data_IF_326754729871
#
_entry.id   IF_326754729871
#
_cell.length_a   1.000
_cell.length_b   1.000
_cell.length_c   1.000
_cell.angle_alpha   90.00
_cell.angle_beta   90.00
_cell.angle_gamma   90.00
#
_symmetry.space_group_name_H-M   'P 1'
#
loop_
_entity.id
_entity.type
_entity.pdbx_description
1 polymer ?
#
# COMPACT_ATOMS: atom_id res chain seq x y z
N UNK A 1 36.09 41.59 35.59
CA UNK A 1 35.88 43.15 34.53
C UNK A 1 36.30 41.86 33.31
N UNK A 2 34.91 41.48 32.94
CA UNK A 2 34.63 41.42 31.36
C UNK A 2 33.44 40.94 30.91
N UNK A 3 32.45 41.66 30.62
CA UNK A 3 30.97 42.30 30.91
C UNK A 3 30.60 41.44 29.23
N UNK A 4 29.50 40.39 29.41
CA UNK A 4 28.57 39.87 28.66
C UNK A 4 27.50 41.32 27.43
N UNK A 5 27.43 40.72 26.10
CA UNK A 5 26.97 41.70 25.47
C UNK A 5 24.96 41.22 25.57
N UNK A 6 24.22 42.19 25.29
CA UNK A 6 22.48 42.14 25.63
C UNK A 6 22.09 41.35 24.65
N UNK A 7 21.12 40.50 24.91
CA UNK A 7 19.86 39.79 24.47
C UNK A 7 18.87 40.90 23.38
N UNK A 8 18.68 40.92 22.31
CA UNK A 8 17.94 41.76 21.71
C UNK A 8 16.49 41.65 21.39
N UNK A 9 15.59 42.20 22.78
CA UNK A 9 14.65 41.79 22.81
C UNK A 9 13.44 42.47 21.57
N UNK A 10 14.20 43.74 20.96
CA UNK A 10 13.14 44.62 19.99
C UNK A 10 12.99 43.90 18.51
N UNK A 11 13.18 42.73 18.37
CA UNK A 11 12.97 42.30 17.05
C UNK A 11 11.81 41.27 17.43
N UNK A 12 10.96 40.72 18.28
CA UNK A 12 9.94 40.16 18.68
C UNK A 12 8.69 40.71 18.44
N UNK A 13 8.54 42.18 18.76
CA UNK A 13 7.61 43.02 19.46
C UNK A 13 6.85 43.35 18.03
N UNK A 14 7.41 43.32 16.77
CA UNK A 14 6.99 43.93 15.38
C UNK A 14 6.37 42.96 14.65
N UNK A 15 6.44 41.89 14.84
CA UNK A 15 5.87 40.83 14.10
C UNK A 15 4.26 40.31 14.86
N UNK A 16 4.01 40.82 15.77
CA UNK A 16 2.80 40.67 16.58
C UNK A 16 1.81 42.07 16.51
N UNK A 17 1.93 43.12 15.68
CA UNK A 17 1.52 44.35 15.53
C UNK A 17 1.20 44.59 13.86
N UNK A 18 1.31 43.60 13.35
CA UNK A 18 0.47 43.53 11.81
C UNK A 18 -0.57 41.99 11.82
N UNK A 19 -1.35 41.87 12.63
CA UNK A 19 -2.26 40.43 12.78
C UNK A 19 -3.50 41.29 13.59
N UNK A 20 -3.61 42.47 14.10
CA UNK A 20 -4.60 42.91 14.74
C UNK A 20 -5.47 43.98 13.91
N UNK A 21 -5.62 44.02 12.82
CA UNK A 21 -6.12 45.46 11.81
C UNK A 21 -6.57 44.80 11.15
N UNK A 22 -7.51 43.82 11.18
CA UNK A 22 -9.09 43.25 10.10
C UNK A 22 -10.42 42.77 10.76
N UNK A 23 -10.71 42.98 11.51
CA UNK A 23 -11.77 42.59 11.78
C UNK A 23 -13.34 43.29 13.10
N UNK A 24 -12.92 44.54 12.73
CA UNK A 24 -13.86 44.80 13.88
C UNK A 24 -14.85 46.07 13.49
N UNK A 25 -15.91 46.17 12.64
CA UNK A 25 -17.30 46.98 12.39
C UNK A 25 -17.78 45.75 12.24
N UNK A 26 -19.34 45.97 13.44
CA UNK A 26 -20.14 46.12 13.92
C UNK A 26 -20.63 46.10 14.74
N UNK A 27 -20.64 46.14 15.81
CA UNK A 27 -21.17 45.87 16.99
C UNK A 27 -21.66 47.09 18.36
N UNK A 28 -22.54 48.24 18.58
CA UNK A 28 -23.04 48.78 19.47
C UNK A 28 -24.25 49.75 19.69
N UNK A 29 -25.27 49.19 20.09
CA UNK A 29 -26.28 50.80 20.57
C UNK A 29 -27.72 49.54 20.42
N UNK A 30 -28.54 49.30 21.02
CA UNK A 30 -28.45 49.74 22.71
C UNK A 30 -29.19 48.46 23.73
N UNK A 31 -29.11 48.74 24.61
CA UNK A 31 -29.57 47.84 25.98
C UNK A 31 -30.72 48.58 26.25
N UNK A 32 -31.70 48.31 26.79
CA UNK A 32 -32.51 48.72 28.32
C UNK A 32 -33.56 47.89 28.54
N UNK A 33 -33.36 46.49 29.94
CA UNK A 33 -34.90 46.42 30.59
C UNK A 33 -34.51 44.83 30.90
N UNK A 34 -33.75 44.67 31.52
CA UNK A 34 -33.92 43.52 32.57
C UNK A 34 -33.98 43.76 34.06
N UNK A 35 -35.27 43.92 34.79
CA UNK A 35 -35.40 43.75 36.13
C UNK A 35 -36.67 42.64 36.22
N UNK A 36 -36.54 42.50 37.40
CA UNK A 36 -37.76 41.76 38.84
C UNK A 36 -38.32 40.19 37.84
N UNK A 37 -37.80 39.38 38.09
CA UNK A 37 -37.60 38.87 39.57
C UNK A 37 -39.42 37.62 40.01
N UNK A 38 -38.65 36.12 40.24
CA UNK A 38 -39.28 35.81 40.70
C UNK A 38 -40.81 35.09 41.23
N UNK A 39 -40.91 33.96 40.79
CA UNK A 39 -41.94 32.63 41.35
C UNK A 39 -43.32 32.54 41.66
N UNK A 40 -43.81 31.60 41.20
CA UNK A 40 -44.83 30.76 41.47
C UNK A 40 -45.96 31.52 41.50
N UNK A 41 -46.81 30.50 40.30
CA UNK A 41 -47.94 29.69 40.48
C UNK A 41 -48.36 29.00 39.39
N UNK A 42 -49.17 27.51 40.00
CA UNK A 42 -49.85 26.60 39.18
C UNK A 42 -50.80 26.09 38.87
N UNK A 43 -50.72 24.96 38.54
CA UNK A 43 -52.00 24.50 37.34
C UNK A 43 -52.18 24.70 36.09
N UNK A 44 -51.77 23.24 35.02
CA UNK A 44 -52.23 22.14 34.73
C UNK A 44 -52.02 21.09 34.60
N UNK A 45 -52.91 20.26 35.26
CA UNK A 45 -52.79 18.38 35.52
C UNK A 45 -53.58 18.13 34.15
N UNK A 46 -53.57 16.98 33.65
CA UNK A 46 -54.28 15.73 33.00
C UNK A 46 -53.95 15.85 31.61
N UNK A 47 -53.54 14.34 31.07
CA UNK A 47 -53.52 13.17 31.82
C UNK A 47 -52.73 12.37 30.64
N UNK A 48 -52.27 10.67 31.02
CA UNK A 48 -51.48 10.13 30.40
C UNK A 48 -52.37 9.04 29.87
N UNK A 49 -52.02 8.81 28.75
CA UNK A 49 -52.32 7.68 27.77
C UNK A 49 -51.62 7.21 27.72
N UNK A 50 -50.94 5.82 28.07
CA UNK A 50 -49.54 4.65 27.68
C UNK A 50 -50.18 3.99 26.33
N UNK A 51 -49.36 4.70 25.56
CA UNK A 51 -49.46 3.64 24.46
C UNK A 51 -48.64 2.41 24.25
N UNK A 52 -48.61 1.27 24.37
CA UNK A 52 -47.89 0.33 24.32
C UNK A 52 -46.58 -0.03 23.51
N UNK A 53 -46.06 0.44 23.76
CA UNK A 53 -44.34 -0.10 23.04
C UNK A 53 -44.68 -1.32 22.68
N UNK A 54 -44.97 -1.66 21.05
CA UNK A 54 -44.67 -2.92 20.63
C UNK A 54 -43.45 -3.05 20.22
N UNK A 55 -43.12 -4.37 20.61
CA UNK A 55 -41.76 -4.38 20.77
C UNK A 55 -41.19 -4.56 18.65
N UNK A 56 -40.85 -3.49 18.54
CA UNK A 56 -40.15 -3.75 16.82
C UNK A 56 -39.08 -4.74 17.10
N UNK A 57 -38.96 -5.97 17.02
CA UNK A 57 -37.73 -6.68 16.88
C UNK A 57 -37.22 -5.88 15.45
N UNK A 58 -35.78 -5.37 15.79
CA UNK A 58 -34.89 -4.83 14.34
C UNK A 58 -34.81 -6.50 14.31
N UNK A 59 -35.15 -6.71 12.82
CA UNK A 59 -34.69 -7.95 11.79
C UNK A 59 -32.80 -7.18 11.76
N UNK A 60 -32.06 -7.54 12.85
CA UNK A 60 -30.54 -7.62 12.19
C UNK A 60 -30.84 -8.12 10.82
N UNK A 61 -30.18 -7.68 9.78
CA UNK A 61 -29.94 -7.97 8.51
C UNK A 61 -28.57 -8.76 8.99
N UNK A 62 -28.75 -10.02 8.33
CA UNK A 62 -28.03 -10.86 8.83
C UNK A 62 -27.21 -11.05 7.36
N UNK A 63 -25.89 -10.24 7.50
CA UNK A 63 -24.67 -9.62 6.55
C UNK A 63 -24.40 -11.16 6.26
N UNK A 64 -24.20 -11.37 4.91
CA UNK A 64 -23.75 -12.57 3.80
C UNK A 64 -22.30 -12.53 4.54
N UNK A 65 -21.88 -14.03 4.93
CA UNK A 65 -20.41 -14.50 5.34
C UNK A 65 -19.82 -15.10 6.55
N UNK A 66 -18.98 -15.12 7.05
CA UNK A 66 -18.51 -15.60 8.42
C UNK A 66 -17.85 -14.68 8.64
N UNK A 67 -18.25 -15.00 10.25
CA UNK A 67 -17.32 -13.88 11.29
C UNK A 67 -16.18 -14.60 11.88
N UNK A 68 -14.75 -13.40 11.98
CA UNK A 68 -14.03 -13.98 13.07
C UNK A 68 -14.62 -14.32 14.19
N UNK A 69 -13.89 -15.18 15.47
CA UNK A 69 -13.53 -15.09 16.67
C UNK A 69 -12.99 -13.53 17.02
N UNK A 70 -13.81 -13.30 18.28
CA UNK A 70 -11.98 -12.01 18.72
C UNK A 70 -10.79 -12.52 19.05
N UNK A 71 -10.59 -13.70 19.61
CA UNK A 71 -9.57 -15.20 19.28
C UNK A 71 -8.70 -14.42 18.39
N UNK A 72 -9.24 -15.01 17.12
CA UNK A 72 -8.60 -15.01 15.74
C UNK A 72 -8.16 -13.36 15.84
N UNK A 73 -8.88 -12.09 16.18
CA UNK A 73 -8.66 -10.75 15.77
C UNK A 73 -7.47 -10.47 16.82
N UNK A 74 -7.55 -11.49 17.76
CA UNK A 74 -6.14 -10.89 18.72
C UNK A 74 -4.84 -11.76 18.10
N UNK A 75 -4.91 -12.53 17.74
CA UNK A 75 -3.59 -13.08 16.67
C UNK A 75 -3.69 -12.25 15.00
N UNK A 76 -4.53 -11.66 14.82
CA UNK A 76 -4.28 -11.23 13.70
C UNK A 76 -3.56 -9.66 13.82
N UNK A 77 -4.18 -9.15 15.16
CA UNK A 77 -3.59 -7.62 15.54
C UNK A 77 -1.96 -8.32 15.76
N UNK A 78 -1.63 -9.22 16.68
CA UNK A 78 -0.37 -9.47 16.97
C UNK A 78 0.90 -10.12 15.30
N UNK A 79 -0.01 -10.55 14.42
CA UNK A 79 0.55 -10.46 12.98
C UNK A 79 0.78 -9.50 12.11
N UNK A 80 0.16 -8.24 12.35
CA UNK A 80 -0.31 -6.92 11.95
C UNK A 80 0.60 -5.93 12.36
N UNK A 81 0.91 -6.09 13.81
CA UNK A 81 1.28 -4.97 14.64
C UNK A 81 2.46 -5.47 15.69
N UNK A 82 2.43 -6.73 16.07
CA UNK A 82 3.24 -7.06 17.00
C UNK A 82 2.54 -6.81 18.39
N UNK A 83 3.11 -6.44 19.25
CA UNK A 83 2.87 -5.93 21.02
C UNK A 83 2.49 -4.42 20.95
N UNK A 84 2.42 -3.82 19.39
CA UNK A 84 2.00 -2.22 19.27
C UNK A 84 0.23 -2.16 19.94
N UNK A 85 -0.11 -1.27 19.59
CA UNK A 85 -1.56 -1.05 19.98
C UNK A 85 -1.85 -1.47 18.47
N UNK A 86 -3.35 -1.62 19.17
CA UNK A 86 -4.27 -1.81 17.70
C UNK A 86 -5.36 -0.34 17.13
N UNK A 87 -4.69 -0.01 16.23
CA UNK A 87 -5.17 1.05 15.39
C UNK A 87 -4.61 1.16 13.84
N UNK A 88 -5.00 0.88 13.10
CA UNK A 88 -5.27 1.60 11.89
C UNK A 88 -5.83 3.02 11.81
N UNK A 89 -4.94 3.52 11.09
CA UNK A 89 -4.67 5.11 11.06
C UNK A 89 -5.88 5.63 9.62
N UNK A 90 -6.11 6.71 9.20
CA UNK A 90 -6.88 7.08 8.11
C UNK A 90 -6.39 6.44 6.89
N UNK A 91 -5.16 6.27 6.80
CA UNK A 91 -4.84 5.96 5.73
C UNK A 91 -5.39 4.16 5.08
N UNK A 92 -5.43 3.31 6.38
CA UNK A 92 -5.85 2.12 5.78
C UNK A 92 -7.46 2.35 5.61
N UNK A 93 -8.28 2.76 6.55
CA UNK A 93 -9.74 3.19 6.50
C UNK A 93 -10.11 3.86 5.89
N UNK A 94 -9.62 4.86 5.04
CA UNK A 94 -9.91 5.64 3.81
C UNK A 94 -9.57 5.32 2.66
N UNK A 95 -9.00 3.95 2.13
CA UNK A 95 -8.13 4.06 1.16
C UNK A 95 -8.95 2.26 0.54
N UNK A 96 -9.22 2.90 -0.80
CA UNK A 96 -9.91 1.62 -1.72
C UNK A 96 -9.03 1.72 -2.81
N UNK A 97 -9.53 0.43 -3.73
CA UNK A 97 -8.89 0.43 -5.07
C UNK A 97 -9.72 1.26 -6.08
N UNK A 98 -9.44 2.39 -6.55
CA UNK A 98 -10.10 3.24 -7.01
C UNK A 98 -9.24 3.49 -8.29
N UNK A 99 -9.63 3.32 -9.80
CA UNK A 99 -9.09 3.33 -11.22
C UNK A 99 -8.74 5.04 -11.19
N UNK A 100 -8.14 5.68 -12.02
CA UNK A 100 -7.97 6.95 -13.13
C UNK A 100 -9.42 6.59 -14.26
N UNK A 101 -9.78 7.84 -14.34
CA UNK A 101 -10.82 7.97 -15.06
C UNK A 101 -10.30 7.00 -16.46
N UNK A 102 -11.86 6.39 -17.30
CA UNK A 102 -11.40 5.76 -18.49
C UNK A 102 -10.98 6.95 -19.62
N UNK A 103 -11.31 7.96 -19.54
CA UNK A 103 -10.77 8.72 -20.30
C UNK A 103 -9.08 9.49 -20.43
N UNK A 104 -8.83 9.11 -18.51
CA UNK A 104 -6.74 9.41 -18.87
C UNK A 104 -5.95 8.74 -19.68
N UNK A 105 -4.75 9.60 -19.23
CA UNK A 105 -4.14 8.72 -20.46
C UNK A 105 -3.64 7.56 -19.60
N UNK A 106 -3.70 7.38 -18.87
CA UNK A 106 -3.48 6.34 -17.73
C UNK A 106 -4.86 5.17 -17.14
N UNK A 107 -5.70 4.40 -17.80
CA UNK A 107 -6.86 3.99 -17.30
C UNK A 107 -6.59 3.01 -17.03
N UNK A 108 -5.46 2.27 -16.94
CA UNK A 108 -5.26 0.97 -15.74
C UNK A 108 -4.62 1.18 -14.42
N UNK A 109 -4.32 2.52 -14.56
CA UNK A 109 -3.61 3.29 -13.46
C UNK A 109 -4.70 3.02 -12.09
N UNK A 110 -4.52 2.92 -10.83
CA UNK A 110 -4.82 2.95 -9.39
C UNK A 110 -4.14 4.50 -9.13
N UNK A 111 -5.08 4.98 -8.43
CA UNK A 111 -5.02 5.98 -7.24
C UNK A 111 -4.15 5.66 -6.23
N UNK A 112 -3.22 6.56 -5.97
CA UNK A 112 -2.65 6.09 -4.66
C UNK A 112 -1.96 6.98 -3.90
N UNK A 113 -2.61 7.38 -2.82
CA UNK A 113 -2.16 8.32 -2.15
C UNK A 113 -1.33 8.22 -1.80
N UNK A 114 -0.24 9.13 -0.78
CA UNK A 114 0.59 9.22 -0.04
C UNK A 114 0.79 8.86 1.23
N UNK A 115 0.17 7.42 1.72
CA UNK A 115 -0.07 6.38 2.40
C UNK A 115 0.53 5.40 2.93
N UNK A 116 0.02 4.69 3.90
CA UNK A 116 0.70 3.81 4.43
C UNK A 116 0.27 2.53 4.19
N UNK A 117 -1.18 2.51 3.44
CA UNK A 117 -1.97 1.08 2.41
C UNK A 117 -1.29 1.16 0.91
N UNK A 118 -0.14 2.34 0.66
CA UNK A 118 -0.05 2.83 -0.44
C UNK A 118 0.79 1.09 -1.42
N UNK A 119 1.81 0.38 -0.15
CA UNK A 119 2.59 -0.80 -1.12
C UNK A 119 1.35 -1.75 -1.38
N UNK A 120 0.18 -2.40 -0.72
CA UNK A 120 -0.88 -3.21 -1.27
C UNK A 120 -1.51 -2.22 -2.31
N UNK A 121 -1.99 -1.14 -2.68
CA UNK A 121 -2.06 -0.54 -3.94
C UNK A 121 -1.07 -0.74 -4.87
N UNK A 122 -0.31 -0.61 -4.67
CA UNK A 122 0.78 -1.05 -5.88
C UNK A 122 1.14 -2.35 -6.27
N UNK A 123 1.32 -3.33 -4.98
CA UNK A 123 1.18 -4.69 -5.56
C UNK A 123 0.35 -5.50 -6.15
N UNK A 124 -0.91 -4.86 -6.08
CA UNK A 124 -2.35 -5.09 -6.84
C UNK A 124 -2.49 -3.98 -8.53
N UNK A 125 -1.89 -3.07 -8.21
CA UNK A 125 -1.47 -2.09 -9.60
C UNK A 125 0.01 -3.06 -10.78
N UNK A 126 0.51 -3.40 -9.63
CA UNK A 126 1.58 -4.28 -10.78
C UNK A 126 0.85 -5.77 -11.15
N UNK A 127 0.13 -6.30 -10.32
CA UNK A 127 -0.77 -7.33 -10.89
C UNK A 127 -1.96 -7.24 -11.85
N UNK A 128 -2.14 -6.06 -12.08
CA UNK A 128 -3.35 -5.03 -12.73
C UNK A 128 -2.55 -5.43 -14.04
N UNK A 129 -1.48 -4.58 -14.66
CA UNK A 129 -0.65 -4.69 -15.14
C UNK A 129 -0.33 -6.16 -15.85
N UNK A 130 0.30 -6.88 -14.91
CA UNK A 130 0.56 -8.55 -15.86
C UNK A 130 -0.90 -8.66 -16.40
N UNK A 131 -2.13 -8.88 -15.81
CA UNK A 131 -3.27 -10.00 -16.22
C UNK A 131 -3.06 -8.99 -17.75
N UNK A 132 -3.26 -7.22 -17.96
CA UNK A 132 -3.55 -6.80 -18.82
C UNK A 132 -2.46 -6.93 -20.09
N UNK A 133 -1.62 -7.11 -19.82
CA UNK A 133 -0.17 -7.13 -20.61
C UNK A 133 0.45 -8.08 -21.40
N UNK A 134 -0.17 -9.60 -20.29
CA UNK A 134 0.92 -10.65 -20.31
C UNK A 134 0.00 -11.59 -20.24
N UNK A 135 0.13 -12.81 -20.75
CA UNK A 135 -0.65 -14.37 -20.58
C UNK A 135 0.90 -15.25 -20.45
N UNK A 136 0.60 -16.48 -19.79
CA UNK A 136 1.55 -17.46 -19.57
C UNK A 136 1.77 -17.76 -21.04
N UNK A 137 1.08 -18.21 -21.72
CA UNK A 137 1.07 -18.70 -23.15
C UNK A 137 2.47 -17.44 -23.50
N UNK A 138 3.05 -16.25 -23.22
CA UNK A 138 3.34 -15.57 -24.18
C UNK A 138 4.68 -15.80 -23.32
N UNK A 139 4.66 -16.41 -21.95
CA UNK A 139 5.96 -16.81 -21.44
C UNK A 139 6.89 -17.64 -22.21
N UNK A 140 6.44 -18.82 -22.83
CA UNK A 140 6.39 -19.67 -23.54
C UNK A 140 7.09 -19.55 -25.16
N UNK A 141 6.53 -18.06 -25.52
CA UNK A 141 6.83 -17.95 -26.97
C UNK A 141 8.07 -17.00 -26.87
N UNK A 142 8.94 -16.97 -27.03
CA UNK A 142 10.17 -16.47 -28.13
C UNK A 142 9.78 -15.47 -28.71
N UNK A 143 9.04 -15.69 -29.90
CA UNK A 143 8.75 -14.46 -30.51
C UNK A 143 7.52 -13.06 -29.82
N UNK A 144 6.70 -13.53 -28.85
CA UNK A 144 6.17 -12.32 -28.56
C UNK A 144 6.62 -11.18 -28.06
N UNK A 145 6.25 -10.44 -29.36
CA UNK A 145 6.95 -9.00 -29.47
C UNK A 145 6.22 -8.03 -27.83
N UNK A 146 6.81 -6.28 -28.34
CA UNK A 146 6.42 -5.88 -27.16
C UNK A 146 4.93 -5.32 -27.39
N UNK A 147 4.37 -5.60 -26.40
CA UNK A 147 3.56 -4.72 -26.90
C UNK A 147 3.14 -2.99 -26.57
N UNK A 148 1.39 -2.73 -26.62
CA UNK A 148 1.56 -1.54 -26.01
C UNK A 148 1.13 -1.37 -24.67
N UNK A 149 1.07 0.13 -24.28
CA UNK A 149 0.15 0.34 -23.18
C UNK A 149 -0.90 0.08 -23.33
N UNK A 150 -1.70 -0.89 -22.67
CA UNK A 150 -3.05 -1.01 -22.25
C UNK A 150 -3.98 -0.40 -22.61
N UNK A 151 -5.02 -0.19 -23.08
CA UNK A 151 -5.87 0.86 -23.50
C UNK A 151 -7.51 0.31 -22.58
N UNK A 152 -7.79 0.61 -21.80
CA UNK A 152 -9.43 0.33 -20.74
C UNK A 152 -9.97 1.44 -21.79
N UNK A 153 -10.97 1.11 -22.45
CA UNK A 153 -12.57 1.96 -23.03
C UNK A 153 -13.43 1.74 -22.10
N UNK A 154 -13.64 0.85 -20.98
CA UNK A 154 -14.62 0.79 -20.48
C UNK A 154 -14.64 0.68 -18.85
N UNK A 155 -15.08 0.65 -18.00
CA UNK A 155 -15.29 0.71 -16.53
C UNK A 155 -15.26 -0.78 -16.21
N UNK A 156 -16.03 -1.78 -17.28
CA UNK A 156 -16.04 -3.05 -16.89
C UNK A 156 -14.53 -3.76 -17.38
N UNK A 157 -14.05 -3.27 -18.05
CA UNK A 157 -12.68 -4.23 -18.04
C UNK A 157 -11.80 -3.70 -17.14
N UNK A 158 -12.01 -2.49 -16.37
CA UNK A 158 -11.15 -1.96 -14.85
C UNK A 158 -11.22 -3.26 -14.28
N UNK A 159 -12.78 -3.08 -13.86
CA UNK A 159 -13.20 -3.96 -12.77
C UNK A 159 -12.71 -5.37 -13.29
N UNK A 160 -12.94 -5.78 -14.28
CA UNK A 160 -12.26 -7.31 -14.46
C UNK A 160 -11.09 -7.75 -14.31
N UNK A 161 -9.99 -6.37 -14.70
CA UNK A 161 -8.63 -6.71 -14.79
C UNK A 161 -7.90 -6.33 -13.01
N UNK A 162 -8.86 -5.97 -12.29
CA UNK A 162 -8.72 -5.32 -10.74
C UNK A 162 -8.88 -7.30 -9.92
N UNK A 163 -10.25 -7.44 -10.46
CA UNK A 163 -11.14 -9.10 -9.97
C UNK A 163 -9.69 -9.68 -10.40
N UNK A 164 -9.32 -9.73 -11.84
CA UNK A 164 -8.36 -10.93 -11.86
C UNK A 164 -6.75 -10.51 -11.04
N UNK A 165 -6.43 -9.45 -10.90
CA UNK A 165 -5.21 -9.32 -10.34
C UNK A 165 -5.62 -9.44 -8.66
N UNK A 166 -6.01 -9.43 -7.64
CA UNK A 166 -6.89 -9.60 -6.70
C UNK A 166 -7.03 -11.14 -6.70
N UNK A 167 -7.57 -12.09 -7.30
CA UNK A 167 -7.77 -13.33 -7.12
C UNK A 167 -6.70 -13.93 -7.64
N UNK A 168 -5.56 -13.64 -8.32
CA UNK A 168 -4.15 -14.19 -8.95
C UNK A 168 -3.27 -14.16 -7.53
N UNK A 169 -3.31 -12.87 -7.09
CA UNK A 169 -2.64 -12.59 -5.44
C UNK A 169 -3.13 -13.64 -4.61
N UNK A 170 -4.82 -13.96 -4.30
CA UNK A 170 -4.84 -14.44 -3.26
C UNK A 170 -4.87 -16.47 -3.73
N UNK A 171 -4.52 -16.30 -4.81
CA UNK A 171 -4.44 -17.91 -4.93
C UNK A 171 -3.72 -18.25 -5.08
N UNK A 172 -2.31 -16.91 -5.11
CA UNK A 172 -0.91 -17.80 -4.37
C UNK A 172 -0.35 -17.45 -3.51
N UNK A 173 -1.11 -16.73 -2.73
CA UNK A 173 -1.25 -16.67 -1.12
C UNK A 173 -1.19 -17.90 -0.50
N UNK A 174 -2.59 -18.64 -0.82
CA UNK A 174 -2.83 -19.86 -0.71
C UNK A 174 -2.51 -21.15 -1.41
N UNK A 175 -1.53 -21.15 -2.23
CA UNK A 175 -0.28 -22.25 -2.59
C UNK A 175 -1.47 -22.48 -3.67
N UNK A 176 -1.85 -21.95 -4.28
CA UNK A 176 -3.64 -22.42 -5.55
C UNK A 176 -4.42 -23.72 -4.77
N UNK A 177 -4.61 -23.51 -3.59
CA UNK A 177 -5.26 -24.69 -3.00
C UNK A 177 -6.58 -24.14 -2.45
N UNK A 178 -6.12 -22.99 -1.79
CA UNK A 178 -7.62 -22.13 -0.70
C UNK A 178 -7.46 -20.64 -1.09
N UNK A 179 -8.57 -19.47 -1.21
CA UNK A 179 -7.72 -18.41 -0.78
C UNK A 179 -9.57 -17.71 0.42
N UNK A 180 -9.24 -16.76 0.51
CA UNK A 180 -10.42 -15.91 1.86
C UNK A 180 -10.73 -14.52 1.16
N UNK A 181 -12.12 -14.47 0.51
CA UNK A 181 -11.90 -13.06 0.41
C UNK A 181 -12.98 -12.20 1.56
N UNK A 182 -12.23 -11.00 2.37
CA UNK A 182 -12.89 -10.67 3.27
C UNK A 182 -13.31 -9.08 3.09
N UNK A 183 -14.40 -9.00 3.66
CA UNK A 183 -14.77 -7.72 3.60
C UNK A 183 -15.73 -6.61 4.84
N UNK A 184 -15.58 -5.52 4.54
CA UNK A 184 -15.83 -4.24 5.83
C UNK A 184 -17.03 -3.71 5.29
N UNK A 185 -17.87 -4.14 5.95
CA UNK A 185 -19.44 -3.16 5.75
C UNK A 185 -19.64 -2.22 6.59
N UNK A 186 -19.13 -2.01 7.85
CA UNK A 186 -19.16 -0.66 8.59
C UNK A 186 -17.79 -0.13 9.19
N UNK A 187 -16.96 0.69 8.45
CA UNK A 187 -15.80 1.08 8.11
C UNK A 187 -15.42 2.31 9.34
N UNK A 188 -16.72 3.02 9.84
CA UNK A 188 -16.15 4.05 10.87
C UNK A 188 -17.29 3.83 12.31
N UNK A 189 -16.67 3.31 13.27
CA UNK A 189 -16.98 3.10 14.36
C UNK A 189 -17.06 4.19 14.64
N UNK A 190 -18.04 4.37 15.67
CA UNK A 190 -18.43 5.89 16.94
C UNK A 190 -16.79 5.47 17.53
N UNK A 191 -16.61 6.81 18.05
CA UNK A 191 -15.30 6.54 19.35
C UNK A 191 -15.12 5.95 20.15
N UNK A 192 -14.09 4.68 19.63
CA UNK A 192 -13.79 3.77 20.26
C UNK A 192 -12.72 3.80 21.58
N UNK A 193 -12.81 3.96 22.22
CA UNK A 193 -11.68 4.77 23.01
C UNK A 193 -10.80 3.33 23.78
N UNK A 194 -11.15 1.96 23.39
CA UNK A 194 -10.49 0.38 24.32
C UNK A 194 -10.19 0.10 23.27
N UNK A 195 -8.86 -0.98 23.09
CA UNK A 195 -8.52 -1.78 22.57
C UNK A 195 -9.17 -2.78 21.85
N UNK A 196 -9.42 -3.24 22.68
CA UNK A 196 -10.82 -4.55 23.12
C UNK A 196 -11.84 -3.91 22.28
N UNK A 197 -12.41 -3.03 22.27
CA UNK A 197 -13.90 -2.42 21.85
C UNK A 197 -13.67 -2.78 20.49
N UNK A 198 -12.47 -1.92 19.70
CA UNK A 198 -12.08 -1.74 18.46
C UNK A 198 -11.86 -3.06 17.87
N UNK A 199 -11.08 -4.06 18.75
CA UNK A 199 -11.08 -5.55 18.06
C UNK A 199 -12.61 -5.98 17.98
N UNK A 200 -13.31 -5.86 19.13
CA UNK A 200 -14.80 -6.21 19.26
C UNK A 200 -15.61 -5.97 17.56
N UNK A 201 -15.10 -4.79 17.61
CA UNK A 201 -16.43 -3.92 16.35
C UNK A 201 -15.77 -4.15 15.08
N UNK A 202 -14.33 -4.80 14.81
CA UNK A 202 -14.06 -5.50 13.97
C UNK A 202 -14.51 -7.28 13.84
N UNK A 203 -14.63 -7.72 15.00
CA UNK A 203 -15.18 -8.94 14.56
C UNK A 203 -16.65 -8.44 14.11
N UNK A 204 -17.12 -8.23 14.23
CA UNK A 204 -18.86 -7.52 13.77
C UNK A 204 -18.88 -6.88 12.82
N UNK A 205 -17.93 -6.59 12.18
CA UNK A 205 -17.80 -6.11 10.97
C UNK A 205 -17.10 -6.64 9.86
N UNK A 206 -16.30 -7.10 9.99
CA UNK A 206 -15.65 -7.92 9.23
C UNK A 206 -16.23 -9.45 8.58
N UNK A 207 -16.57 -9.49 7.22
CA UNK A 207 -17.26 -10.84 7.17
C UNK A 207 -16.29 -11.36 5.96
N UNK A 208 -15.95 -13.19 6.04
CA UNK A 208 -15.15 -13.62 4.93
C UNK A 208 -15.84 -14.82 4.12
N UNK A 209 -15.54 -14.99 3.27
CA UNK A 209 -15.65 -16.03 2.40
C UNK A 209 -14.77 -16.89 1.98
N UNK A 210 -14.93 -18.09 2.41
CA UNK A 210 -13.61 -19.70 1.61
C UNK A 210 -13.69 -19.82 0.48
N UNK A 211 -12.82 -19.66 -0.18
CA UNK A 211 -12.59 -20.60 -1.75
C UNK A 211 -11.88 -21.47 -1.60
N UNK A 212 -12.23 -23.09 -2.35
CA UNK A 212 -11.77 -23.65 -2.42
C UNK A 212 -11.02 -24.38 -4.30
N UNK A 213 -11.78 -23.42 -5.17
CA UNK A 213 -11.56 -23.11 -6.23
C UNK A 213 -11.31 -21.95 -7.09
N UNK A 214 -10.19 -21.47 -8.00
CA UNK A 214 -9.93 -20.35 -8.54
C UNK A 214 -11.18 -19.36 -9.37
N UNK A 215 -11.82 -20.42 -10.07
CA UNK A 215 -13.39 -20.02 -10.04
C UNK A 215 -14.83 -19.99 -9.07
N UNK A 216 -14.30 -20.02 -7.64
CA UNK A 216 -15.34 -19.83 -7.02
C UNK A 216 -14.95 -18.45 -6.10
N UNK A 217 -13.46 -18.67 -6.20
CA UNK A 217 -12.90 -17.07 -5.79
C UNK A 217 -13.14 -16.21 -6.71
N UNK A 218 -12.77 -16.14 -7.77
CA UNK A 218 -13.21 -15.40 -9.12
C UNK A 218 -14.65 -14.90 -8.70
N UNK A 219 -15.88 -15.67 -8.81
CA UNK A 219 -17.54 -15.39 -8.67
C UNK A 219 -17.13 -14.99 -7.46
N UNK A 220 -16.72 -15.05 -6.05
CA UNK A 220 -16.81 -14.60 -5.15
C UNK A 220 -16.44 -13.09 -5.03
N UNK A 221 -14.96 -12.50 -5.42
CA UNK A 221 -14.46 -11.31 -5.50
C UNK A 221 -15.45 -10.31 -6.62
N UNK A 222 -15.57 -10.97 -7.87
CA UNK A 222 -16.68 -10.11 -8.49
C UNK A 222 -18.07 -9.84 -8.26
N UNK A 223 -18.37 -11.06 -7.23
CA UNK A 223 -19.64 -10.38 -6.48
C UNK A 223 -19.49 -9.30 -5.16
N UNK A 224 -18.16 -9.08 -4.66
CA UNK A 224 -18.10 -8.19 -3.68
C UNK A 224 -16.67 -7.12 -3.90
N UNK A 225 -16.68 -6.42 -5.69
CA UNK A 225 -15.88 -5.79 -5.69
C UNK A 225 -16.16 -4.53 -5.67
N UNK A 226 -17.50 -3.95 -5.62
CA UNK A 226 -17.99 -2.54 -5.35
C UNK A 226 -17.28 -2.65 -3.56
N UNK A 227 -17.48 -3.39 -3.11
CA UNK A 227 -17.06 -3.19 -1.39
C UNK A 227 -15.42 -3.15 -1.23
N UNK A 228 -14.09 -3.59 -2.63
CA UNK A 228 -13.42 -3.39 -2.46
C UNK A 228 -12.65 -1.75 -3.07
N UNK A 229 -13.99 -1.06 -3.75
CA UNK A 229 -13.62 0.14 -4.98
C UNK A 229 -14.41 1.32 -4.37
N UNK A 230 -14.81 0.91 -3.63
CA UNK A 230 -16.26 2.11 -2.35
C UNK A 230 -15.48 2.78 -2.32
N UNK A 231 -15.58 4.78 -2.14
CA UNK A 231 -14.93 6.08 -2.13
C UNK A 231 -15.03 6.11 -1.00
N UNK A 232 -16.13 5.69 -0.08
CA UNK A 232 -16.11 5.72 1.40
C UNK A 232 -14.75 4.68 2.21
N UNK A 233 -14.16 4.13 1.78
CA UNK A 233 -12.80 3.61 2.14
C UNK A 233 -13.16 1.49 2.32
N UNK A 234 -12.46 1.24 2.97
CA UNK A 234 -11.85 0.14 3.64
C UNK A 234 -11.67 -0.80 2.80
N UNK A 235 -11.08 -0.97 1.42
CA UNK A 235 -11.12 -1.80 0.47
C UNK A 235 -9.86 -2.20 0.40
N UNK A 236 -9.16 -1.47 0.94
CA UNK A 236 -7.47 -1.88 0.96
C UNK A 236 -7.42 -2.82 2.55
N UNK A 237 -8.03 -2.63 3.66
CA UNK A 237 -8.23 -2.83 4.62
C UNK A 237 -8.98 -4.62 4.59
N UNK A 238 -10.41 -4.67 4.03
CA UNK A 238 -10.46 -6.16 3.41
C UNK A 238 -10.04 -6.61 2.48
N UNK A 239 -8.82 -6.38 1.62
CA UNK A 239 -8.33 -6.55 1.37
C UNK A 239 -6.93 -7.27 2.29
N UNK A 240 -6.45 -7.06 2.71
CA UNK A 240 -5.52 -7.09 3.89
C UNK A 240 -5.52 -7.91 4.83
N UNK A 241 -7.15 -8.25 5.16
CA UNK A 241 -7.75 -9.64 5.53
C UNK A 241 -8.02 -10.49 4.99
N UNK A 242 -8.16 -10.20 3.24
CA UNK A 242 -8.88 -11.29 2.71
C UNK A 242 -6.99 -12.15 2.83
N UNK A 243 -5.91 -11.36 2.72
CA UNK A 243 -4.75 -12.01 2.14
C UNK A 243 -4.16 -12.84 3.44
N UNK A 244 -4.04 -12.14 4.94
CA UNK A 244 -4.30 -13.07 6.53
C UNK A 244 -4.65 -14.09 6.37
N UNK A 245 -5.94 -14.23 6.53
CA UNK A 245 -6.66 -15.38 6.42
C UNK A 245 -6.76 -16.50 4.80
N UNK A 246 -6.34 -16.22 4.00
CA UNK A 246 -5.87 -16.87 2.48
C UNK A 246 -4.98 -17.58 3.45
N UNK A 247 -3.57 -16.64 3.39
CA UNK A 247 -2.32 -17.27 4.12
C UNK A 247 -2.58 -18.50 5.23
N UNK A 248 -3.19 -17.71 6.03
CA UNK A 248 -3.24 -19.18 7.59
C UNK A 248 -2.82 -18.04 8.79
N UNK A 249 -3.16 -17.96 9.74
CA UNK A 249 -2.33 -17.89 10.94
C UNK A 249 -1.02 -18.39 11.22
N UNK A 250 -1.35 -19.77 11.23
CA UNK A 250 0.08 -20.66 11.47
C UNK A 250 1.17 -20.36 10.22
N UNK A 251 0.68 -20.23 9.53
CA UNK A 251 1.87 -20.47 8.16
C UNK A 251 2.21 -18.88 8.27
N UNK A 252 1.34 -17.76 8.35
CA UNK A 252 1.96 -16.49 8.87
C UNK A 252 3.01 -16.56 9.79
N UNK A 253 2.36 -17.20 11.04
CA UNK A 253 3.71 -17.02 12.15
C UNK A 253 5.22 -17.31 11.48
N UNK A 254 5.31 -18.72 10.73
CA UNK A 254 6.33 -19.45 10.25
C UNK A 254 6.93 -18.40 9.32
N UNK A 255 6.26 -17.48 8.50
CA UNK A 255 6.95 -16.80 7.23
C UNK A 255 7.46 -15.41 7.89
N UNK A 256 6.77 -15.10 9.35
CA UNK A 256 7.46 -14.23 9.66
C UNK A 256 8.88 -14.01 10.60
N UNK A 257 8.64 -15.08 11.15
CA UNK A 257 10.36 -15.12 11.82
C UNK A 257 9.70 -14.15 12.83
N UNK A 258 9.26 -13.96 13.71
CA UNK A 258 9.21 -13.12 14.66
C UNK A 258 8.93 -11.35 14.01
N UNK A 259 8.97 -11.02 12.90
CA UNK A 259 8.59 -9.79 12.41
C UNK A 259 7.17 -9.52 12.08
N UNK A 260 6.84 -8.25 12.09
CA UNK A 260 5.08 -8.00 11.90
C UNK A 260 5.37 -7.41 10.55
N UNK A 261 3.92 -7.31 9.64
CA UNK A 261 3.44 -7.19 8.42
C UNK A 261 3.40 -6.00 8.00
N UNK A 262 3.70 -4.64 9.66
CA UNK A 262 3.53 -3.32 9.06
C UNK A 262 4.58 -2.96 9.96
N UNK A 263 5.45 -1.43 9.43
CA UNK A 263 6.53 -1.19 10.08
C UNK A 263 5.55 -0.10 11.06
N UNK A 264 6.54 0.27 12.26
CA UNK A 264 6.13 1.17 13.05
C UNK A 264 5.18 1.94 12.98
N UNK A 265 5.47 2.72 11.87
CA UNK A 265 4.62 3.92 10.96
C UNK A 265 3.05 3.29 10.47
N UNK A 266 2.93 2.03 10.32
CA UNK A 266 1.50 1.46 10.11
C UNK A 266 1.87 1.65 8.40
N UNK A 267 3.18 1.48 7.76
CA UNK A 267 3.45 1.72 6.32
C UNK A 267 3.64 -0.24 6.09
N UNK A 268 3.55 -0.61 4.79
CA UNK A 268 3.44 -1.86 4.14
C UNK A 268 4.99 -1.65 4.37
N UNK A 269 5.83 -3.42 5.48
CA UNK A 269 6.86 -3.63 5.41
C UNK A 269 6.95 -5.03 4.19
N UNK A 270 8.36 -4.96 4.05
CA UNK A 270 8.80 -6.68 3.39
C UNK A 270 8.18 -7.54 3.58
N UNK A 271 8.05 -8.29 4.66
CA UNK A 271 6.65 -9.25 4.75
C UNK A 271 5.90 -8.99 3.91
N UNK A 272 4.84 -7.76 4.18
CA UNK A 272 3.93 -7.60 2.88
C UNK A 272 3.48 -7.80 2.03
N UNK A 273 4.82 -7.12 1.46
CA UNK A 273 5.39 -6.96 -0.01
C UNK A 273 5.36 -8.17 -0.38
N UNK A 274 6.23 -9.36 0.10
CA UNK A 274 6.67 -10.68 -0.18
C UNK A 274 5.14 -11.17 -0.48
N UNK A 275 4.33 -11.36 0.63
CA UNK A 275 3.72 -11.88 1.31
C UNK A 275 2.28 -11.87 -0.63
N UNK A 276 2.40 -10.21 -1.00
CA UNK A 276 1.86 -9.75 -1.89
C UNK A 276 2.47 -10.69 -3.55
N UNK A 277 3.50 -10.46 -3.39
CA UNK A 277 4.30 -10.75 -4.70
C UNK A 277 4.58 -12.52 -4.56
N UNK A 278 4.95 -13.27 -3.71
CA UNK A 278 5.46 -14.59 -3.93
C UNK A 278 4.59 -15.29 -3.16
N UNK A 279 3.81 -15.02 -2.16
CA UNK A 279 2.55 -16.13 -1.95
C UNK A 279 2.98 -16.98 -0.46
N UNK A 280 4.21 -15.91 0.40
CA UNK A 280 4.87 -16.08 1.41
C UNK A 280 5.38 -14.97 2.14
N UNK A 281 4.73 -14.67 3.19
CA UNK A 281 5.24 -13.02 4.29
C UNK A 281 6.30 -13.49 4.37
N UNK A 282 7.70 -13.82 4.07
CA UNK A 282 8.91 -13.88 4.66
C UNK A 282 9.64 -12.38 4.79
N UNK A 283 9.94 -11.79 5.88
CA UNK A 283 10.85 -10.49 6.07
C UNK A 283 12.27 -10.16 4.72
N UNK A 284 12.74 -11.32 4.07
CA UNK A 284 13.85 -11.62 3.83
C UNK A 284 13.78 -11.57 2.03
N UNK A 285 14.70 -10.91 1.73
CA UNK A 285 14.18 -10.55 0.22
C UNK A 285 16.00 -11.57 -0.90
N UNK A 286 17.07 -12.05 0.42
CA UNK A 286 17.75 -12.94 -0.54
C UNK A 286 17.09 -14.33 -1.08
N UNK A 287 17.69 -14.57 -2.00
CA UNK A 287 17.78 -16.50 -2.26
C UNK A 287 17.56 -17.51 -1.61
N UNK A 288 16.51 -18.37 -1.90
CA UNK A 288 16.60 -19.63 -1.03
C UNK A 288 16.51 -19.81 0.63
N UNK A 289 16.84 -20.61 1.53
CA UNK A 289 16.94 -20.81 2.31
C UNK A 289 18.71 -20.47 3.16
N UNK A 290 19.04 -20.00 4.76
CA UNK A 290 19.80 -20.09 5.10
C UNK A 290 19.69 -21.53 6.48
N UNK A 291 21.00 -22.40 6.57
CA UNK A 291 20.39 -23.31 7.27
C UNK A 291 21.91 -23.39 8.37
N UNK A 292 23.42 -22.65 7.95
CA UNK A 292 24.41 -22.48 8.75
C UNK A 292 24.64 -20.81 8.69
N UNK A 293 25.39 -20.89 9.86
CA UNK A 293 25.83 -19.72 10.26
C UNK A 293 27.23 -19.50 9.30
N UNK A 294 27.97 -18.22 10.00
CA UNK A 294 29.21 -18.06 9.25
C UNK A 294 29.83 -19.02 9.71
N UNK A 295 30.24 -19.78 10.87
CA UNK A 295 30.91 -20.13 11.14
C UNK A 295 30.80 -21.73 11.01
N UNK A 296 29.89 -21.82 10.05
CA UNK A 296 29.38 -23.46 9.82
C UNK A 296 28.44 -24.13 10.88
N UNK A 297 28.16 -23.65 11.76
CA UNK A 297 27.27 -24.70 12.86
C UNK A 297 25.79 -24.58 12.08
N UNK A 298 25.13 -25.42 12.16
CA UNK A 298 23.63 -25.46 12.35
C UNK A 298 22.39 -24.55 12.75
N UNK A 299 21.83 -23.84 12.12
CA UNK A 299 21.14 -23.15 12.89
C UNK A 299 19.71 -23.76 13.67
N UNK A 300 19.47 -23.25 14.59
CA UNK A 300 18.19 -23.75 15.13
C UNK A 300 17.10 -23.45 14.60
N UNK A 301 16.84 -22.73 13.61
CA UNK A 301 15.80 -21.85 12.86
C UNK A 301 16.42 -21.71 11.65
N UNK A 302 16.23 -22.44 10.48
CA UNK A 302 16.46 -21.64 8.87
C UNK A 302 15.99 -20.21 8.69
N UNK A 303 16.97 -19.41 8.25
CA UNK A 303 16.65 -18.07 7.70
C UNK A 303 15.91 -18.43 6.41
N UNK A 304 14.89 -17.70 6.20
CA UNK A 304 13.60 -18.50 5.14
C UNK A 304 13.96 -17.59 4.00
N UNK A 305 14.56 -17.43 2.89
CA UNK A 305 14.36 -16.09 1.74
C UNK A 305 13.27 -16.63 0.77
N UNK A 306 13.27 -16.23 -0.36
CA UNK A 306 12.66 -16.15 -1.26
C UNK A 306 12.67 -17.18 -2.19
N UNK A 307 12.29 -18.37 -2.35
CA UNK A 307 12.53 -19.65 -2.91
C UNK A 307 11.96 -19.81 -4.10
N UNK A 308 11.24 -18.80 -5.14
CA UNK A 308 10.35 -18.86 -6.30
C UNK A 308 10.89 -18.05 -7.09
N UNK A 309 10.99 -17.77 -8.40
CA UNK A 309 11.29 -16.18 -9.36
C UNK A 309 9.71 -15.96 -9.06
N UNK A 310 9.87 -14.43 -8.95
CA UNK A 310 8.33 -14.19 -8.74
C UNK A 310 8.26 -13.99 -10.22
N UNK A 311 6.72 -13.19 -10.34
CA UNK A 311 6.27 -13.01 -11.39
C UNK A 311 5.85 -11.90 -12.06
N UNK A 312 5.92 -10.99 -10.46
CA UNK A 312 6.24 -9.43 -10.45
C UNK A 312 7.42 -9.20 -9.53
N UNK A 313 7.96 -8.44 -9.89
CA UNK A 313 9.83 -8.46 -9.12
C UNK A 313 9.34 -7.00 -7.94
N UNK A 314 10.52 -7.16 -7.36
CA UNK A 314 10.92 -5.79 -6.42
C UNK A 314 12.19 -5.20 -6.48
N UNK A 315 11.99 -4.23 -6.69
CA UNK A 315 13.64 -2.89 -6.36
C UNK A 315 13.14 -2.70 -5.15
N UNK A 316 14.72 -2.61 -4.35
CA UNK A 316 14.28 -1.58 -3.19
C UNK A 316 15.63 -0.69 -3.19
N UNK A 317 15.57 0.60 -2.78
CA UNK A 317 16.70 1.74 -2.46
C UNK A 317 16.14 2.24 -1.35
N UNK A 318 16.94 2.30 0.09
CA UNK A 318 17.07 2.79 0.84
C UNK A 318 18.00 3.61 1.15
N UNK A 319 18.05 4.84 1.06
CA UNK A 319 19.19 5.46 1.56
C UNK A 319 19.71 5.89 2.89
N UNK A 320 18.46 5.67 3.97
CA UNK A 320 18.31 5.47 5.19
C UNK A 320 19.33 4.33 6.12
N UNK A 321 18.96 3.11 5.62
CA UNK A 321 19.54 2.33 5.84
C UNK A 321 21.49 2.17 4.93
N UNK A 322 22.48 1.56 6.41
CA UNK A 322 23.67 2.23 5.72
C UNK A 322 23.61 0.47 4.68
N UNK A 323 24.32 0.39 3.88
CA UNK A 323 24.45 -0.13 2.46
C UNK A 323 25.32 -1.97 3.38
N UNK A 324 24.61 -2.82 3.52
CA UNK A 324 25.31 -3.94 4.38
C UNK A 324 25.90 -4.58 3.38
N UNK A 325 27.36 -4.73 3.95
CA UNK A 325 28.33 -6.10 3.13
C UNK A 325 27.55 -7.53 3.32
N UNK A 326 26.51 -7.76 4.07
CA UNK A 326 25.86 -8.79 4.36
C UNK A 326 25.19 -9.42 2.77
N UNK A 327 25.46 -10.53 2.09
CA UNK A 327 24.60 -10.75 0.90
C UNK A 327 23.49 -11.46 1.14
N UNK A 328 22.87 -12.02 2.75
CA UNK A 328 21.63 -12.08 3.22
C UNK A 328 20.60 -10.86 2.91
N UNK A 329 21.41 -9.70 2.93
CA UNK A 329 21.00 -8.50 3.43
C UNK A 329 20.46 -7.84 1.67
N UNK A 330 21.15 -8.42 0.43
CA UNK A 330 20.72 -8.00 -0.25
C UNK A 330 19.24 -8.82 -1.05
N UNK A 331 19.09 -7.71 -2.10
CA UNK A 331 17.78 -8.40 -2.39
C UNK A 331 18.27 -9.23 -3.99
N UNK A 332 17.68 -10.16 -3.46
CA UNK A 332 17.68 -11.94 -4.71
C UNK A 332 17.28 -11.80 -6.47
N UNK A 333 18.07 -12.83 -7.01
CA UNK A 333 17.23 -12.64 -8.66
C UNK A 333 16.08 -13.00 -8.34
N UNK A 334 15.67 -14.24 -7.64
CA UNK A 334 13.93 -14.07 -7.61
C UNK A 334 13.04 -13.16 -7.75
N UNK A 335 13.55 -12.04 -7.02
CA UNK A 335 12.68 -10.64 -6.90
C UNK A 335 13.39 -9.81 -7.95
N UNK A 336 14.10 -9.85 -8.09
CA UNK A 336 15.09 -8.74 -8.79
C UNK A 336 15.00 -9.10 -10.83
N UNK A 337 15.13 -10.15 -10.70
CA UNK A 337 14.38 -10.94 -12.10
C UNK A 337 13.40 -11.70 -12.33
N UNK A 338 11.96 -10.97 -12.43
CA UNK A 338 10.85 -11.34 -12.52
C UNK A 338 10.75 -11.91 -13.78
N UNK A 339 9.72 -12.96 -13.72
CA UNK A 339 9.09 -13.65 -14.96
C UNK A 339 8.37 -12.75 -15.97
N UNK A 340 7.78 -11.62 -15.42
CA UNK A 340 7.13 -10.59 -16.37
C UNK A 340 8.05 -9.47 -15.86
N UNK A 341 8.24 -8.47 -17.22
CA UNK A 341 9.37 -6.99 -16.92
C UNK A 341 8.08 -5.88 -16.04
N UNK A 342 8.02 -6.63 -14.86
CA UNK A 342 6.90 -5.69 -13.81
C UNK A 342 7.74 -5.56 -12.64
N UNK A 343 8.03 -4.64 -11.87
CA UNK A 343 8.29 -4.20 -10.36
C UNK A 343 7.71 -3.54 -9.42
N UNK A 344 7.58 -3.86 -8.15
CA UNK A 344 7.60 -2.88 -7.40
C UNK A 344 8.16 -2.38 -7.05
N UNK A 345 8.64 -1.02 -6.66
CA UNK A 345 9.88 -0.57 -6.62
C UNK A 345 9.30 0.70 -5.14
N UNK A 346 10.21 0.07 -4.21
CA UNK A 346 10.40 0.12 -2.79
C UNK A 346 11.62 1.31 -2.49
N UNK A 347 11.22 3.25 -2.86
CA UNK A 347 12.12 4.15 -2.86
C UNK A 347 12.25 4.72 -1.46
N UNK A 348 12.72 4.88 -0.20
CA UNK A 348 12.65 4.95 0.95
C UNK A 348 11.15 5.15 1.68
N UNK A 349 10.57 3.69 1.18
CA UNK A 349 9.03 3.61 1.52
C UNK A 349 8.30 4.19 0.90
N UNK A 350 8.87 5.19 -0.29
CA UNK A 350 7.79 5.59 -1.46
C UNK A 350 7.43 4.31 -2.09
N UNK A 351 6.32 3.68 -2.34
CA UNK A 351 6.14 2.44 -3.31
C UNK A 351 5.63 2.67 -4.00
N UNK A 352 6.08 1.76 -5.34
CA UNK A 352 5.65 2.89 -6.78
C UNK A 352 5.53 1.35 -7.55
N UNK A 353 5.36 1.91 -9.00
CA UNK A 353 5.69 0.77 -10.22
C UNK A 353 6.03 1.11 -12.00
N UNK A 354 7.33 0.05 -11.61
CA UNK A 354 8.10 0.12 -12.86
C UNK A 354 8.11 -0.94 -14.01
N UNK A 355 7.80 -0.86 -15.12
CA UNK A 355 7.24 -1.67 -16.00
C UNK A 355 7.77 -1.16 -17.48
N UNK A 356 7.92 -2.46 -18.68
CA UNK A 356 8.47 -2.94 -19.29
C UNK A 356 7.41 -3.13 -20.34
N UNK A 357 6.87 -2.89 -21.49
CA UNK A 357 5.57 -3.43 -22.32
C UNK A 357 6.64 -4.71 -22.86
N UNK A 358 7.82 -5.23 -23.16
CA UNK A 358 8.69 -5.85 -23.64
C UNK A 358 8.70 -7.03 -23.17
N UNK A 359 8.25 -8.04 -22.97
CA UNK A 359 8.17 -9.36 -22.50
C UNK A 359 9.51 -10.27 -22.41
N UNK A 360 10.44 -9.57 -23.08
CA UNK A 360 11.85 -10.39 -23.47
C UNK A 360 13.03 -9.66 -22.70
N UNK A 361 12.05 -8.58 -22.16
CA UNK A 361 13.38 -7.68 -21.17
C UNK A 361 14.33 -8.40 -20.10
N UNK A 362 13.74 -9.67 -19.51
CA UNK A 362 14.37 -10.39 -18.86
C UNK A 362 14.72 -11.76 -18.66
N UNK A 363 14.78 -11.47 -20.28
CA UNK A 363 15.11 -13.17 -21.13
C UNK A 363 16.05 -13.23 -22.28
N UNK A 364 15.98 -11.96 -22.93
CA UNK A 364 17.01 -11.99 -24.11
C UNK A 364 17.53 -10.96 -23.66
N UNK A 365 19.45 -10.67 -23.53
CA UNK A 365 20.46 -9.68 -23.27
C UNK A 365 20.20 -8.89 -24.69
N UNK A 366 19.64 -9.05 -25.60
CA UNK A 366 19.86 -8.05 -26.92
C UNK A 366 18.75 -6.81 -26.35
N UNK A 367 17.60 -7.76 -26.13
CA UNK A 367 16.33 -6.65 -25.41
C UNK A 367 17.30 -5.58 -24.32
N UNK A 368 17.98 -5.84 -23.42
CA UNK A 368 18.14 -5.62 -22.09
C UNK A 368 19.62 -4.37 -22.74
N UNK A 369 19.80 -4.06 -24.32
CA UNK A 369 20.66 -3.14 -24.70
C UNK A 369 20.09 -1.77 -25.17
N UNK A 370 18.49 -1.66 -25.27
CA UNK A 370 18.18 -0.29 -25.23
C UNK A 370 16.67 -0.69 -25.27
N UNK A 371 16.06 -0.08 -24.06
CA UNK A 371 14.57 -0.38 -23.70
C UNK A 371 13.81 0.88 -23.21
N UNK A 372 12.52 0.72 -22.80
CA UNK A 372 11.86 1.51 -22.69
C UNK A 372 11.16 0.70 -21.41
N UNK A 373 11.20 1.64 -20.17
CA UNK A 373 10.25 1.71 -18.75
C UNK A 373 9.45 2.62 -18.70
N UNK A 374 8.06 2.26 -18.40
CA UNK A 374 7.14 3.30 -17.62
C UNK A 374 7.62 2.87 -16.06
N UNK A 375 7.26 4.37 -15.31
CA UNK A 375 7.27 4.70 -13.79
C UNK A 375 5.82 4.84 -13.62
N UNK A 376 5.31 4.43 -12.37
CA UNK A 376 3.66 4.53 -12.15
C UNK A 376 3.06 5.19 -10.90
N UNK A 377 3.19 6.10 -10.49
CA UNK A 377 3.14 6.35 -9.14
C UNK A 377 1.88 6.66 -8.28
N UNK A 378 0.78 6.16 -9.06
CA UNK A 378 -0.52 6.80 -8.88
C UNK A 378 -1.22 8.07 -8.08
N UNK A 379 -0.23 8.68 -8.32
CA UNK A 379 -0.69 10.07 -7.46
C UNK A 379 -1.42 10.71 -8.10
N UNK A 380 -2.92 11.81 -7.62
CA UNK A 380 -3.64 12.67 -8.73
C UNK A 380 -3.08 13.41 -9.62
N UNK A 381 -1.72 14.14 -9.35
CA UNK A 381 -1.23 14.65 -9.87
C UNK A 381 -0.23 14.04 -11.74
N UNK A 382 -0.08 12.82 -11.06
CA UNK A 382 0.44 12.38 -12.33
C UNK A 382 -0.62 11.10 -13.04
N UNK A 383 -1.20 12.20 -14.04
CA UNK A 383 -2.11 11.29 -15.09
C UNK A 383 -1.35 11.07 -16.18
N UNK A 384 0.13 10.31 -16.78
CA UNK A 384 0.63 9.46 -17.10
C UNK A 384 1.52 8.74 -16.70
N UNK A 385 1.74 7.24 -17.26
CA UNK A 385 3.02 6.80 -16.66
C UNK A 385 4.14 7.30 -17.50
N UNK A 386 5.27 7.63 -16.61
CA UNK A 386 6.71 8.44 -17.04
C UNK A 386 7.41 7.66 -18.13
N UNK A 387 8.00 7.46 -19.40
CA UNK A 387 8.78 6.99 -19.77
C UNK A 387 10.07 7.44 -19.89
N UNK A 388 10.77 6.46 -19.23
CA UNK A 388 12.10 6.76 -19.03
C UNK A 388 13.18 5.37 -20.10
N UNK A 389 13.49 5.95 -21.02
CA UNK A 389 14.24 5.03 -22.26
C UNK A 389 16.00 4.64 -21.61
N UNK A 390 16.17 3.34 -21.08
CA UNK A 390 17.32 2.90 -20.83
C UNK A 390 18.21 2.38 -21.66
N UNK A 391 19.69 2.56 -21.81
CA UNK A 391 20.95 2.33 -22.93
C UNK A 391 21.88 1.88 -22.04
N UNK A 392 21.75 0.51 -22.41
CA UNK A 392 22.80 -0.25 -21.96
C UNK A 392 24.40 0.12 -22.93
N UNK A 393 24.52 0.60 -24.17
CA UNK A 393 25.28 0.02 -25.28
C UNK A 393 26.64 1.40 -24.93
N UNK A 394 25.78 2.97 -24.45
CA UNK A 394 26.59 3.71 -24.16
C UNK A 394 26.72 3.61 -22.64
N UNK A 395 27.37 2.50 -22.66
CA UNK A 395 28.38 2.28 -21.13
C UNK A 395 29.06 3.59 -20.50
N UNK A 396 28.79 4.44 -19.72
CA UNK A 396 29.70 5.63 -19.30
C UNK A 396 30.66 4.98 -18.94
N UNK A 397 31.71 4.57 -19.87
CA UNK A 397 33.09 4.69 -19.69
C UNK A 397 33.26 5.63 -18.21
N UNK A 398 33.87 5.10 -17.01
CA UNK A 398 34.23 5.80 -16.30
C UNK A 398 35.24 7.35 -16.28
N UNK A 399 34.69 7.94 -18.06
CA UNK A 399 35.25 9.29 -17.96
C UNK A 399 34.65 10.19 -16.75
N UNK A 400 35.14 10.63 -15.65
CA UNK A 400 34.88 12.09 -14.55
C UNK A 400 33.57 12.03 -15.08
N UNK A 401 32.70 11.74 -14.47
CA UNK A 401 31.47 12.17 -13.77
C UNK A 401 32.17 14.07 -13.32
N UNK A 402 31.46 15.07 -13.91
CA UNK A 402 31.00 16.48 -13.59
C UNK A 402 31.15 16.13 -11.91
N UNK A 403 32.10 16.54 -10.91
CA UNK A 403 32.11 16.42 -9.43
C UNK A 403 31.04 16.97 -8.84
N UNK A 404 29.94 16.58 -9.23
CA UNK A 404 28.72 16.78 -8.91
C UNK A 404 28.67 16.15 -6.76
N UNK A 405 29.84 16.85 -6.29
CA UNK A 405 29.83 16.20 -4.45
C UNK A 405 28.73 15.00 -4.35
N UNK A 406 29.89 14.04 -4.43
CA UNK A 406 29.43 12.54 -3.84
C UNK A 406 29.00 12.43 -1.99
N UNK A 407 29.11 13.95 -1.92
CA UNK A 407 28.64 14.02 -0.06
C UNK A 407 27.19 14.28 0.02
N UNK A 408 26.74 14.55 -1.23
CA UNK A 408 24.99 15.20 -1.20
C UNK A 408 24.45 13.52 -2.32
N UNK A 409 23.89 13.08 -0.59
CA UNK A 409 23.07 11.92 -0.75
C UNK A 409 21.37 12.24 -1.79
N UNK A 410 21.43 13.20 -2.06
CA UNK A 410 20.47 13.32 -2.81
C UNK A 410 20.61 14.04 -4.74
N UNK A 411 22.10 13.84 -4.59
CA UNK A 411 22.60 13.95 -6.22
C UNK A 411 21.70 13.84 -6.99
N UNK A 412 21.84 12.68 -6.89
CA UNK A 412 20.61 11.65 -8.32
C UNK A 412 19.41 11.46 -7.71
N UNK A 413 18.01 11.66 -8.62
CA UNK A 413 17.09 11.10 -8.36
C UNK A 413 17.17 9.39 -8.35
N UNK A 414 16.20 9.35 -7.04
CA UNK A 414 15.80 8.28 -6.23
C UNK A 414 15.84 6.38 -7.19
N UNK A 415 14.49 7.67 -8.14
CA UNK A 415 14.50 6.51 -9.52
C UNK A 415 15.60 5.97 -9.93
N UNK A 416 16.69 6.81 -10.76
CA UNK A 416 17.72 6.17 -11.16
C UNK A 416 18.62 5.28 -10.69
N UNK A 417 19.07 5.55 -9.42
CA UNK A 417 19.59 4.89 -8.60
C UNK A 417 18.99 3.21 -8.32
N UNK A 418 18.27 3.15 -8.57
CA UNK A 418 17.11 2.53 -8.13
C UNK A 418 16.90 1.56 -9.75
N UNK A 419 17.31 2.23 -11.19
CA UNK A 419 17.24 1.43 -12.34
C UNK A 419 18.78 0.88 -11.96
N UNK A 420 19.72 1.70 -11.61
CA UNK A 420 21.15 1.24 -11.90
C UNK A 420 21.34 0.12 -11.21
N UNK A 421 20.40 -0.38 -9.39
CA UNK A 421 20.62 -1.59 -9.32
C UNK A 421 20.10 -2.71 -9.82
N UNK A 422 19.67 -2.65 -10.70
CA UNK A 422 19.45 -3.70 -11.85
C UNK A 422 20.09 -3.64 -13.46
N UNK A 423 20.52 -2.43 -13.10
CA UNK A 423 21.28 -2.78 -14.99
C UNK A 423 22.61 -1.06 -14.45
N UNK A 424 23.56 -1.77 -13.74
CA UNK A 424 24.95 -1.02 -13.86
C UNK A 424 24.81 -0.20 -14.50
N UNK A 425 25.46 1.25 -14.79
CA UNK A 425 26.33 1.83 -15.74
C UNK A 425 25.36 2.10 -16.72
N UNK A 426 24.34 2.24 -17.04
CA UNK A 426 23.31 2.92 -18.43
C UNK A 426 22.85 3.78 -18.39
N UNK A 427 22.68 4.27 -19.37
CA UNK A 427 22.33 5.67 -19.47
C UNK A 427 20.82 6.04 -19.53
N UNK A 428 20.68 6.70 -19.03
CA UNK A 428 19.03 7.32 -18.41
C UNK A 428 18.29 8.23 -19.08
N UNK A 429 17.10 8.33 -20.20
CA UNK A 429 16.78 9.28 -20.51
C UNK A 429 15.26 9.60 -20.17
N UNK A 430 14.82 10.90 -19.01
CA UNK A 430 13.60 10.85 -18.83
C UNK A 430 12.85 11.38 -20.15
N UNK A 431 12.95 11.38 -21.45
CA UNK A 431 12.22 11.90 -22.93
C UNK A 431 11.57 13.04 -22.14
N UNK A 432 12.13 14.20 -21.74
CA UNK A 432 11.77 15.49 -21.64
C UNK A 432 10.75 15.70 -20.25
N UNK A 433 10.75 14.70 -19.32
CA UNK A 433 9.85 14.64 -18.17
C UNK A 433 10.77 15.17 -16.95
N UNK A 434 10.11 15.83 -15.86
CA UNK A 434 11.31 15.84 -14.37
C UNK A 434 11.27 14.48 -13.43
N UNK A 435 12.80 14.56 -13.89
CA UNK A 435 13.15 13.28 -12.35
C UNK A 435 12.60 12.75 -11.36
N UNK A 436 12.01 12.17 -10.87
CA UNK A 436 11.77 12.38 -9.54
C UNK A 436 13.00 11.74 -8.49
N UNK A 437 12.62 12.63 -7.83
CA UNK A 437 13.95 12.74 -6.67
C UNK A 437 13.26 11.91 -5.13
#
# INVERSE_FOLDING_TARGET
>A
MAESPPTNIAHLERLATALELNDSTSFNQNTRNASQATQIRAKDSLSITKKKTSDVKKQEETLPGEVLSLDDIKVLKKTLFGDRSFLFNDDWTNTSFVFQSVQSKCPYGLMSPQNGARGLIACVQAHILKHLMFSEADLVDMQSSSKGLPRLQAERHQRAALAGAMAAILWKAGEKRRAVVAVIHKLHPGLLHTEQRRMEYLADCLRYFECNSYKQLTATINRELDMFSDQAGGGALGFLFSLLLTRTIDRLEHDLQGTSLLTETNRCDTPLLNLMLTGQATPHVFNGKITYDDDGNLLDTPVIGINDRADVGLLIVDREKPKSKDPTKHLGSMLKTPKFPIWVVSLNYHISVLFSTNINLNRDWRSEQKFDLYYLNGQSNHTNATRITVDSRTIKTYSKQPTRNMSDKNAYPIVEECITTRWPGVRIDWNGSIPYF
#
